data_IF_517318052332
#
_entry.id   IF_517318052332
#
_cell.length_a   1.000
_cell.length_b   1.000
_cell.length_c   1.000
_cell.angle_alpha   90.00
_cell.angle_beta   90.00
_cell.angle_gamma   90.00
#
_symmetry.space_group_name_H-M   'P 1'
#
loop_
_entity.id
_entity.type
_entity.pdbx_description
1 polymer ?
#
# COMPACT_ATOMS: atom_id res chain seq x y z
N UNK A 1 -6.03 5.76 0.97
CA UNK A 1 -6.04 4.73 0.86
C UNK A 1 -6.61 3.31 2.04
N UNK A 2 -5.29 3.63 2.96
CA UNK A 2 -4.96 2.78 4.30
C UNK A 2 -6.85 2.79 4.89
N UNK A 3 -7.20 3.95 5.18
CA UNK A 3 -8.60 4.02 5.75
C UNK A 3 -9.65 3.15 5.39
N UNK A 4 -10.27 3.07 4.02
CA UNK A 4 -10.77 2.55 3.60
C UNK A 4 -10.55 0.56 3.46
N UNK A 5 -9.28 0.84 3.05
CA UNK A 5 -8.81 -0.95 3.28
C UNK A 5 -9.01 -1.36 4.81
N UNK A 6 -8.60 -0.67 5.36
CA UNK A 6 -8.63 -0.79 7.46
C UNK A 6 -10.07 -0.85 7.53
N UNK A 7 -11.08 -0.25 7.14
CA UNK A 7 -12.23 -0.24 7.12
C UNK A 7 -13.11 -1.66 6.78
N UNK A 8 -12.76 -1.98 5.37
CA UNK A 8 -12.91 -3.13 5.26
C UNK A 8 -12.49 -4.53 5.63
N UNK A 9 -11.48 -4.55 6.29
CA UNK A 9 -11.05 -5.40 7.24
C UNK A 9 -11.63 -5.60 8.57
N UNK A 10 -13.06 -4.48 8.99
CA UNK A 10 -13.70 -4.14 10.11
C UNK A 10 -13.02 -3.81 11.34
N UNK A 11 -11.70 -2.96 11.14
CA UNK A 11 -10.83 -2.47 12.34
C UNK A 11 -12.02 -0.92 12.10
N UNK A 12 -12.57 -0.59 13.63
CA UNK A 12 -12.62 0.59 13.80
C UNK A 12 -11.37 1.72 14.17
N UNK A 13 -11.45 2.76 13.06
CA UNK A 13 -10.61 3.56 12.82
C UNK A 13 -10.99 4.95 13.11
N UNK A 14 -10.23 5.64 13.68
CA UNK A 14 -10.65 7.39 12.84
C UNK A 14 -9.52 7.76 12.37
N UNK A 15 -10.06 8.72 11.47
CA UNK A 15 -9.26 9.15 10.21
C UNK A 15 -7.74 9.56 10.99
N UNK A 16 -7.50 9.99 11.58
CA UNK A 16 -6.28 10.40 12.01
C UNK A 16 -5.30 9.22 12.34
N UNK A 17 -5.98 8.02 12.78
CA UNK A 17 -5.19 6.82 12.66
C UNK A 17 -5.00 6.46 11.28
N UNK A 18 -5.67 6.79 10.07
CA UNK A 18 -5.17 6.03 8.80
C UNK A 18 -3.96 6.88 8.61
N UNK A 19 -4.54 8.41 8.71
CA UNK A 19 -2.64 9.12 8.47
C UNK A 19 -1.84 8.68 9.19
N UNK A 20 -1.77 8.74 10.66
CA UNK A 20 -0.53 7.81 11.14
C UNK A 20 0.04 6.87 10.64
N UNK A 21 -1.00 5.81 10.22
CA UNK A 21 -0.61 3.97 9.66
C UNK A 21 0.13 5.15 7.93
N UNK A 22 -0.28 5.93 7.26
CA UNK A 22 0.50 6.23 5.99
C UNK A 22 1.50 6.68 6.65
N UNK A 23 1.69 7.66 7.51
CA UNK A 23 3.06 8.25 7.67
C UNK A 23 4.13 7.23 7.97
N UNK A 24 3.63 6.05 8.70
CA UNK A 24 4.40 5.33 9.21
C UNK A 24 4.83 4.10 7.49
N UNK A 25 3.68 4.29 6.86
CA UNK A 25 4.43 3.55 6.36
C UNK A 25 5.27 4.47 5.15
N UNK A 26 5.23 5.61 4.99
CA UNK A 26 5.52 6.43 3.97
C UNK A 26 7.03 6.32 4.73
N UNK A 27 7.50 6.59 5.96
CA UNK A 27 8.59 6.61 6.97
C UNK A 27 9.42 5.04 6.61
N UNK A 28 9.09 4.23 6.61
CA UNK A 28 9.30 2.62 6.27
C UNK A 28 9.40 2.49 4.94
N UNK A 29 8.62 3.28 4.07
CA UNK A 29 9.70 3.33 2.14
C UNK A 29 10.36 4.26 1.89
N UNK A 30 10.39 4.93 2.59
CA UNK A 30 11.83 6.15 2.33
C UNK A 30 13.11 5.35 2.87
N UNK A 31 12.74 4.76 3.94
CA UNK A 31 13.80 4.48 4.68
C UNK A 31 14.55 2.96 4.29
N UNK A 32 13.92 2.45 3.50
CA UNK A 32 13.89 0.76 2.16
C UNK A 32 13.43 0.54 1.48
N UNK A 33 13.68 1.86 0.94
CA UNK A 33 13.97 2.39 -0.64
C UNK A 33 14.31 1.50 -1.68
N UNK A 34 15.56 1.11 -1.23
CA UNK A 34 16.48 0.37 -2.21
C UNK A 34 15.79 -1.45 -2.72
N UNK A 35 14.85 -1.86 -1.57
CA UNK A 35 13.85 -2.76 -1.36
C UNK A 35 12.90 -3.33 -3.07
N UNK A 36 13.08 -4.31 -3.98
CA UNK A 36 12.17 -4.10 -4.84
C UNK A 36 10.97 -3.94 -4.32
N UNK A 37 9.99 -3.04 -4.74
CA UNK A 37 8.57 -2.90 -4.60
C UNK A 37 8.65 -2.32 -3.09
N UNK A 38 9.34 -2.89 -2.56
CA UNK A 38 9.31 -2.58 -0.80
C UNK A 38 8.65 -3.46 0.08
N UNK A 39 8.72 -4.64 -0.71
CA UNK A 39 8.10 -5.78 -0.33
C UNK A 39 8.85 -6.47 1.03
N UNK A 40 7.86 -6.96 1.81
CA UNK A 40 8.22 -7.61 3.46
C UNK A 40 7.98 -5.79 4.52
N UNK A 41 9.21 -4.72 3.82
CA UNK A 41 9.09 -3.73 4.47
C UNK A 41 8.14 -2.73 4.48
N UNK A 42 7.10 -2.61 4.01
CA UNK A 42 5.70 -1.97 3.94
C UNK A 42 4.85 -3.07 4.81
N UNK A 43 4.56 -4.14 4.79
CA UNK A 43 3.76 -5.24 5.28
C UNK A 43 4.66 -5.18 6.91
N UNK A 44 6.01 -5.38 6.98
CA UNK A 44 6.25 -5.42 8.20
C UNK A 44 6.02 -4.18 8.50
N UNK A 45 6.54 -2.66 8.19
CA UNK A 45 6.17 -1.23 8.70
C UNK A 45 4.36 -1.30 8.76
N UNK A 46 3.51 -1.59 8.18
CA UNK A 46 2.03 -1.83 8.62
C UNK A 46 1.58 -2.52 9.92
N UNK A 47 2.45 -3.42 9.95
CA UNK A 47 1.78 -4.27 11.42
C UNK A 47 2.89 -3.91 12.64
N UNK A 48 3.91 -2.90 12.42
CA UNK A 48 4.40 -2.17 13.36
C UNK A 48 3.16 -1.11 13.60
N UNK A 49 2.77 -0.37 12.66
CA UNK A 49 2.31 1.05 12.65
C UNK A 49 0.93 0.02 13.55
N UNK A 50 -0.36 -1.04 13.24
CA UNK A 50 -0.95 -1.52 13.61
C UNK A 50 -0.94 -1.60 15.04
N UNK A 51 0.28 -2.73 15.50
CA UNK A 51 0.75 -2.61 16.75
C UNK A 51 1.02 -1.34 17.52
N UNK A 52 1.34 -0.08 16.83
CA UNK A 52 1.51 1.11 18.15
C UNK A 52 0.39 1.47 18.08
N UNK A 53 -0.76 1.28 17.25
CA UNK A 53 -1.99 1.99 17.56
C UNK A 53 -2.60 1.23 18.53
N UNK A 54 -2.39 -0.02 19.65
CA UNK A 54 -3.30 -0.96 20.04
C UNK A 54 -4.63 -1.71 19.55
N UNK A 55 -4.48 -1.88 17.61
CA UNK A 55 -5.50 -2.17 17.12
C UNK A 55 -4.94 -4.00 17.37
N UNK A 56 -5.57 -4.50 17.38
CA UNK A 56 -4.76 -5.69 17.82
C UNK A 56 -5.94 -6.64 16.97
N UNK A 57 -5.41 -6.58 15.67
CA UNK A 57 -6.08 -7.69 14.96
C UNK A 57 -4.71 -8.44 14.21
N UNK A 58 -4.11 -9.81 14.72
CA UNK A 58 -3.03 -10.77 13.68
C UNK A 58 -3.43 -10.31 12.44
N UNK A 59 -2.09 -10.21 11.79
CA UNK A 59 -2.30 -10.07 10.12
C UNK A 59 -3.15 -9.08 9.30
N UNK A 60 -3.61 -8.13 9.90
CA UNK A 60 -4.21 -6.96 9.10
C UNK A 60 -2.84 -6.15 8.22
N UNK A 61 -1.75 -6.08 8.94
CA UNK A 61 -0.61 -5.41 7.92
C UNK A 61 -0.44 -5.95 6.62
N UNK A 62 -0.27 -7.18 6.83
CA UNK A 62 0.22 -8.47 5.56
C UNK A 62 -0.95 -8.09 4.53
N UNK A 63 -2.47 -8.26 5.15
CA UNK A 63 -3.61 -7.84 3.90
C UNK A 63 -3.67 -6.79 3.56
N UNK A 64 -3.63 -6.10 4.53
CA UNK A 64 -3.48 -4.12 3.61
C UNK A 64 -2.44 -4.04 2.63
N UNK A 65 -1.39 -4.65 3.08
CA UNK A 65 -0.17 -4.63 2.39
C UNK A 65 -0.50 -5.53 0.71
N UNK A 66 -0.90 -7.28 1.01
CA UNK A 66 -1.54 -7.32 -0.40
C UNK A 66 -2.61 -6.54 -1.33
N UNK A 67 -3.75 -5.88 -0.54
CA UNK A 67 -4.17 -5.16 -1.40
C UNK A 67 -3.73 -4.03 -2.09
N UNK A 68 -2.87 -3.29 -1.44
CA UNK A 68 -2.16 -2.12 -2.33
C UNK A 68 -1.56 -2.54 -3.13
N UNK A 69 -0.96 -3.91 -3.28
CA UNK A 69 0.12 -4.44 -4.32
C UNK A 69 -0.88 -4.96 -5.29
N UNK A 70 -2.16 -5.10 -5.03
CA UNK A 70 -3.12 -5.38 -6.40
C UNK A 70 -3.53 -4.21 -6.83
N UNK A 71 -3.78 -3.03 -6.34
CA UNK A 71 -4.28 -1.91 -6.66
C UNK A 71 -2.72 -1.71 -7.83
N UNK A 72 -1.57 -1.53 -7.11
CA UNK A 72 -0.13 -1.24 -8.00
C UNK A 72 0.12 -2.15 -9.03
N UNK A 73 0.21 -3.27 -9.11
CA UNK A 73 -0.40 -4.16 -9.97
C UNK A 73 -1.20 -3.70 -11.46
N UNK A 74 -2.11 -3.86 -11.23
CA UNK A 74 -3.62 -3.31 -11.66
C UNK A 74 -3.39 -1.79 -12.79
N UNK A 75 -2.88 -0.57 -11.85
CA UNK A 75 -2.50 0.84 -12.71
C UNK A 75 -0.88 0.64 -13.51
N UNK A 76 -0.13 0.09 -13.13
CA UNK A 76 1.06 -0.36 -13.27
C UNK A 76 0.47 -1.52 -15.00
N UNK A 77 -0.27 -1.99 -14.62
CA UNK A 77 -0.75 -2.74 -16.36
C UNK A 77 -1.61 -2.10 -17.24
N UNK A 78 -2.13 -1.22 -16.73
CA UNK A 78 -3.01 -0.20 -17.32
C UNK A 78 -2.04 0.69 -17.95
N UNK A 79 -1.06 1.13 -16.94
CA UNK A 79 -0.31 2.38 -17.42
C UNK A 79 0.66 2.02 -18.61
N UNK A 80 1.38 0.66 -18.77
CA UNK A 80 1.79 -0.07 -19.92
C UNK A 80 0.98 -0.25 -20.85
N UNK A 81 -0.07 -0.61 -20.90
CA UNK A 81 -0.97 -0.53 -21.70
C UNK A 81 -1.40 0.38 -22.84
N UNK A 82 -1.94 1.54 -21.78
CA UNK A 82 -1.87 2.89 -22.62
C UNK A 82 -0.45 3.06 -23.15
N UNK A 83 1.24 3.10 -22.87
CA UNK A 83 1.87 3.82 -23.94
C UNK A 83 2.12 2.91 -24.43
N UNK A 84 1.68 1.61 -24.75
CA UNK A 84 2.00 0.41 -25.89
C UNK A 84 0.94 1.18 -27.23
N UNK A 85 -0.05 1.20 -26.69
CA UNK A 85 -1.10 1.29 -27.51
C UNK A 85 -1.02 3.35 -27.82
N UNK A 86 -0.70 4.13 -27.32
CA UNK A 86 -0.20 5.63 -27.46
C UNK A 86 1.25 5.64 -28.32
N UNK A 87 2.09 4.92 -28.23
CA UNK A 87 3.62 4.85 -29.05
C UNK A 87 2.96 4.33 -30.25
N UNK A 88 2.38 3.18 -30.07
CA UNK A 88 1.48 2.87 -31.94
C UNK A 88 1.00 3.49 -32.75
N UNK A 89 0.60 4.58 -32.28
CA UNK A 89 0.16 5.82 -32.84
C UNK A 89 1.23 7.25 -33.12
N UNK A 90 2.07 7.10 -32.39
CA UNK A 90 3.14 8.35 -32.61
C UNK A 90 4.14 7.32 -33.89
N UNK A 91 4.46 6.17 -33.65
CA UNK A 91 4.93 5.30 -34.92
C UNK A 91 4.62 5.32 -35.95
N UNK A 92 3.18 5.86 -36.26
CA UNK A 92 2.83 5.33 -37.83
C UNK A 92 2.75 6.86 -38.29
#
# INVERSE_FOLDING_TARGET
>A
EYYLILLSLNVSLTYVDAILVLAFSSLIGNLLFFLPMQLGAREGGLSLAVRFLGLSAPGIGVFTGIYTRIRELFWIFIGVTLVKVGNRRLMR
#
